data_IF_383774047303
#
_entry.id   IF_383774047303
#
_cell.length_a   1.000
_cell.length_b   1.000
_cell.length_c   1.000
_cell.angle_alpha   90.00
_cell.angle_beta   90.00
_cell.angle_gamma   90.00
#
_symmetry.space_group_name_H-M   'P 1'
#
loop_
_entity.id
_entity.type
_entity.pdbx_description
1 polymer ?
#
# COMPACT_ATOMS: atom_id res chain seq x y z
N UNK A 1 -73.49 34.06 -16.92
CA UNK A 1 -72.21 33.80 -15.71
C UNK A 1 -71.08 32.66 -14.98
N UNK A 2 -70.29 32.25 -16.07
CA UNK A 2 -69.81 30.95 -16.19
C UNK A 2 -68.50 30.99 -15.27
N UNK A 3 -68.05 30.48 -13.97
CA UNK A 3 -67.03 30.34 -12.90
C UNK A 3 -66.03 29.06 -13.65
N UNK A 4 -64.73 29.55 -13.89
CA UNK A 4 -63.95 28.26 -14.23
C UNK A 4 -63.55 28.30 -13.00
N UNK A 5 -63.21 27.13 -12.62
CA UNK A 5 -62.24 26.28 -11.50
C UNK A 5 -60.82 25.79 -11.90
N UNK A 6 -59.91 26.73 -11.56
CA UNK A 6 -58.46 26.23 -11.70
C UNK A 6 -57.87 25.32 -10.83
N UNK A 7 -57.74 24.22 -11.20
CA UNK A 7 -57.14 23.17 -10.24
C UNK A 7 -55.53 23.19 -10.25
N UNK A 8 -55.44 23.39 -8.86
CA UNK A 8 -53.70 23.56 -9.11
C UNK A 8 -53.22 22.21 -8.96
N UNK A 9 -52.52 21.23 -9.61
CA UNK A 9 -51.49 20.22 -9.37
C UNK A 9 -50.53 20.62 -8.86
N UNK A 10 -50.30 20.44 -7.36
CA UNK A 10 -49.15 20.15 -6.80
C UNK A 10 -48.32 18.90 -7.01
N UNK A 11 -46.78 19.21 -7.83
CA UNK A 11 -46.08 17.97 -8.30
C UNK A 11 -45.01 17.85 -7.06
N UNK A 12 -45.21 16.82 -5.98
CA UNK A 12 -44.36 16.66 -5.10
C UNK A 12 -43.06 15.61 -6.04
N UNK A 13 -42.34 16.72 -5.98
CA UNK A 13 -40.85 16.24 -6.39
C UNK A 13 -40.08 15.19 -4.95
N UNK A 14 -40.22 14.40 -5.35
CA UNK A 14 -39.34 13.12 -4.08
C UNK A 14 -37.58 13.51 -4.59
N UNK A 15 -37.49 13.82 -3.93
CA UNK A 15 -35.41 14.22 -4.00
C UNK A 15 -35.42 12.61 -3.74
N UNK A 16 -34.95 11.52 -4.44
CA UNK A 16 -34.09 10.02 -3.94
C UNK A 16 -32.60 10.63 -4.15
N UNK A 17 -32.10 10.69 -2.70
CA UNK A 17 -30.76 10.79 -2.02
C UNK A 17 -29.95 9.18 -3.10
N UNK A 18 -29.77 9.36 -3.56
CA UNK A 18 -28.73 8.21 -3.91
C UNK A 18 -27.65 8.40 -3.42
N UNK A 19 -27.25 6.93 -2.10
CA UNK A 19 -25.90 7.13 -1.48
C UNK A 19 -24.74 6.44 -3.14
N UNK A 20 -24.05 7.53 -3.34
CA UNK A 20 -23.09 6.71 -4.15
C UNK A 20 -22.07 6.02 -3.78
N UNK A 21 -22.22 5.19 -3.74
CA UNK A 21 -20.87 3.84 -3.50
C UNK A 21 -19.46 4.71 -3.85
N UNK A 22 -18.51 4.59 -3.18
CA UNK A 22 -17.33 5.19 -3.46
C UNK A 22 -16.53 4.07 -4.38
N UNK A 23 -16.52 4.63 -6.08
CA UNK A 23 -16.06 4.03 -6.90
C UNK A 23 -14.86 4.00 -6.90
N UNK A 24 -14.01 2.54 -7.06
CA UNK A 24 -12.51 2.55 -7.08
C UNK A 24 -11.69 3.25 -7.72
N UNK A 25 -12.46 4.29 -8.45
CA UNK A 25 -11.37 5.18 -9.74
C UNK A 25 -10.89 6.39 -9.61
N UNK A 26 -11.22 6.77 -8.17
CA UNK A 26 -10.59 8.16 -8.23
C UNK A 26 -9.48 8.25 -7.68
N UNK A 27 -8.60 7.38 -7.84
CA UNK A 27 -7.34 7.13 -7.54
C UNK A 27 -6.80 8.66 -8.90
N UNK A 28 -6.30 9.72 -8.64
CA UNK A 28 -6.01 11.17 -9.31
C UNK A 28 -4.83 10.29 -10.25
N UNK A 29 -4.63 10.18 -11.59
CA UNK A 29 -3.68 9.67 -12.57
C UNK A 29 -2.65 10.69 -12.66
N UNK A 30 -1.55 10.32 -11.52
CA UNK A 30 -0.44 11.35 -12.09
C UNK A 30 0.38 10.64 -13.49
N UNK A 31 0.29 11.44 -14.42
CA UNK A 31 0.21 11.01 -15.61
C UNK A 31 2.78 10.26 -15.28
N UNK A 32 1.80 8.95 -15.30
CA UNK A 32 3.71 8.02 -15.01
C UNK A 32 4.06 8.13 -16.69
N UNK A 33 5.43 8.91 -16.40
CA UNK A 33 6.44 8.53 -17.63
C UNK A 33 6.29 7.40 -18.21
N UNK A 34 6.05 6.38 -19.24
CA UNK A 34 6.72 5.14 -19.89
C UNK A 34 7.75 4.67 -19.78
N UNK A 35 9.02 5.85 -19.53
CA UNK A 35 10.60 5.21 -19.22
C UNK A 35 10.32 5.03 -17.51
N UNK A 36 9.03 5.01 -16.49
CA UNK A 36 9.24 4.61 -15.11
C UNK A 36 9.17 3.28 -14.98
N UNK A 37 9.82 2.79 -14.20
CA UNK A 37 9.66 1.47 -13.75
C UNK A 37 9.01 0.97 -12.32
N UNK A 38 8.38 0.13 -12.66
CA UNK A 38 7.44 -0.63 -11.05
C UNK A 38 8.13 -1.21 -10.06
N UNK A 39 7.87 -1.00 -8.74
CA UNK A 39 8.40 -1.68 -7.69
C UNK A 39 7.20 -2.61 -7.37
N UNK A 40 6.98 -3.29 -6.29
CA UNK A 40 6.18 -3.63 -5.16
C UNK A 40 6.59 -4.70 -3.74
N UNK A 41 5.90 -4.03 -2.75
CA UNK A 41 6.57 -4.44 -1.60
C UNK A 41 5.10 -4.96 -0.94
N UNK A 42 5.78 -5.49 0.27
CA UNK A 42 4.32 -5.63 1.18
C UNK A 42 5.08 -5.91 2.53
N UNK A 43 4.69 -5.27 3.32
CA UNK A 43 5.34 -5.41 4.95
C UNK A 43 4.69 -4.33 5.33
N UNK A 44 3.55 -5.23 5.74
CA UNK A 44 2.82 -5.17 6.64
C UNK A 44 1.41 -3.45 6.64
N UNK A 45 0.49 -3.20 6.99
CA UNK A 45 -0.34 -2.19 6.67
C UNK A 45 0.42 -0.94 5.59
N UNK A 46 -0.25 -0.86 4.89
CA UNK A 46 0.05 0.01 3.71
C UNK A 46 0.25 1.41 4.11
N UNK A 47 -0.98 1.82 4.84
CA UNK A 47 -0.62 3.06 5.51
C UNK A 47 0.62 3.89 5.97
N UNK A 48 1.59 2.15 6.73
CA UNK A 48 2.95 2.48 6.55
C UNK A 48 4.15 2.77 6.20
N UNK A 49 3.63 1.84 4.85
CA UNK A 49 4.51 1.24 3.31
C UNK A 49 4.41 2.21 2.99
N UNK A 50 3.57 3.47 2.73
CA UNK A 50 3.38 4.33 1.53
C UNK A 50 4.44 5.67 1.80
N UNK A 51 4.32 6.41 2.85
CA UNK A 51 4.94 7.35 3.48
C UNK A 51 6.59 7.49 3.02
N UNK A 52 7.14 6.43 3.19
CA UNK A 52 8.64 6.11 3.20
C UNK A 52 8.93 6.33 1.35
N UNK A 53 8.14 6.02 0.78
CA UNK A 53 8.52 5.39 -0.51
C UNK A 53 7.93 7.08 -1.48
N UNK A 54 7.25 7.67 -0.98
CA UNK A 54 6.43 8.97 -1.44
C UNK A 54 7.66 9.81 -1.00
N UNK A 55 8.53 10.13 0.27
CA UNK A 55 9.40 11.31 0.21
C UNK A 55 10.98 11.08 -0.96
N UNK A 56 10.96 10.19 -1.20
CA UNK A 56 11.97 10.01 -2.09
C UNK A 56 12.28 10.63 -3.73
N UNK A 57 13.03 11.65 -3.78
CA UNK A 57 13.56 12.26 -5.09
C UNK A 57 13.24 10.81 -6.35
N UNK A 58 12.82 11.05 -7.09
CA UNK A 58 12.56 9.98 -8.34
C UNK A 58 12.13 8.95 -8.44
N UNK A 59 10.72 8.92 -6.98
CA UNK A 59 9.21 8.53 -7.22
C UNK A 59 8.72 9.69 -7.42
N UNK A 60 7.37 8.81 -8.82
CA UNK A 60 6.45 9.02 -9.03
C UNK A 60 5.48 8.98 -8.51
N UNK A 61 4.88 8.29 -7.99
CA UNK A 61 3.66 7.46 -7.11
C UNK A 61 4.18 6.72 -6.62
N UNK A 62 3.17 6.50 -5.61
CA UNK A 62 2.97 5.22 -4.56
C UNK A 62 1.55 4.81 -4.33
N UNK A 63 0.95 3.72 -4.84
CA UNK A 63 -0.42 3.53 -4.98
C UNK A 63 -0.11 2.14 -3.76
N UNK A 64 -1.12 2.37 -2.60
CA UNK A 64 -1.41 1.16 -2.07
C UNK A 64 -2.52 0.56 -2.65
N UNK A 65 -2.23 -0.86 -2.29
CA UNK A 65 -2.93 -2.19 -2.99
C UNK A 65 -3.19 -3.46 -2.54
N UNK A 66 -3.20 -4.28 -3.60
CA UNK A 66 -3.30 -5.97 -2.93
C UNK A 66 -2.48 -6.50 -4.12
N UNK A 67 -1.68 -7.58 -4.02
CA UNK A 67 -0.69 -8.40 -4.93
C UNK A 67 -0.75 -9.56 -3.71
N UNK A 68 -0.11 -10.76 -4.96
CA UNK A 68 -0.24 -12.11 -4.77
C UNK A 68 -0.55 -13.24 -4.51
N UNK A 69 -2.27 -12.77 -4.48
CA UNK A 69 -3.77 -13.63 -4.51
C UNK A 69 -3.79 -13.69 -5.94
N UNK A 70 -4.77 -15.03 -6.02
CA UNK A 70 -5.43 -15.21 -7.05
C UNK A 70 -6.45 -14.60 -7.47
N UNK A 71 -7.86 -14.20 -6.78
CA UNK A 71 -8.53 -13.52 -6.24
C UNK A 71 -8.65 -13.00 -7.53
N UNK A 72 -9.94 -11.93 -8.64
CA UNK A 72 -9.99 -10.75 -9.35
C UNK A 72 -10.36 -9.76 -8.36
N UNK A 73 -10.09 -8.86 -8.21
CA UNK A 73 -10.61 -7.46 -7.92
C UNK A 73 -10.97 -7.51 -6.49
N UNK A 74 -9.73 -8.15 -5.50
CA UNK A 74 -10.54 -8.39 -4.26
C UNK A 74 -11.21 -7.00 -3.33
N UNK A 75 -11.62 -6.91 -2.58
CA UNK A 75 -12.16 -5.90 -1.29
C UNK A 75 -11.21 -5.79 -0.20
N UNK A 76 -11.05 -4.48 0.24
CA UNK A 76 -10.32 -4.91 1.03
C UNK A 76 -10.81 -5.29 2.38
N UNK A 77 -12.34 -6.19 2.71
CA UNK A 77 -12.82 -6.38 3.82
C UNK A 77 -12.21 -7.80 3.31
N UNK A 78 -11.89 -8.62 2.19
CA UNK A 78 -12.17 -9.85 2.35
C UNK A 78 -10.82 -9.75 2.07
N UNK A 79 -9.32 -8.82 1.66
CA UNK A 79 -8.23 -8.96 2.58
C UNK A 79 -7.97 -8.88 3.47
N UNK A 80 -8.61 -7.99 4.20
CA UNK A 80 -8.11 -7.83 5.98
C UNK A 80 -8.77 -8.81 7.01
N UNK A 81 -9.96 -9.58 6.01
CA UNK A 81 -10.21 -10.75 7.42
C UNK A 81 -9.46 -11.88 6.52
N UNK A 82 -8.15 -11.91 5.84
CA UNK A 82 -7.33 -13.09 5.67
C UNK A 82 -8.38 -14.00 4.67
N UNK A 83 -9.48 -13.69 3.78
CA UNK A 83 -10.66 -14.70 3.27
C UNK A 83 -9.69 -14.46 1.54
N UNK A 84 -8.36 -13.88 1.35
CA UNK A 84 -7.31 -14.10 0.02
C UNK A 84 -6.38 -14.29 0.08
N UNK A 85 -5.85 -14.74 -1.15
CA UNK A 85 -4.19 -14.95 -0.69
C UNK A 85 -3.53 -13.89 -1.02
N UNK A 86 -3.95 -12.73 -1.28
CA UNK A 86 -3.68 -11.63 -1.21
C UNK A 86 -2.67 -11.11 0.08
N UNK A 87 -1.83 -10.01 -0.20
CA UNK A 87 -1.25 -9.00 0.75
C UNK A 87 -1.39 -7.44 0.56
N UNK A 88 -1.51 -7.24 1.49
CA UNK A 88 -1.18 -5.44 1.43
C UNK A 88 0.35 -4.75 0.95
N UNK A 89 0.09 -4.45 -0.11
CA UNK A 89 1.16 -3.91 -1.16
C UNK A 89 1.21 -1.87 -1.25
N UNK A 90 2.48 -1.20 -1.40
CA UNK A 90 2.38 -0.63 -2.35
C UNK A 90 3.19 -0.61 -3.58
N UNK A 91 2.65 -0.25 -4.90
CA UNK A 91 3.02 -0.26 -5.63
C UNK A 91 3.96 1.43 -6.28
N UNK A 92 5.14 1.43 -6.67
CA UNK A 92 5.93 2.21 -6.71
C UNK A 92 6.47 2.54 -7.71
N UNK A 93 6.00 3.87 -8.49
CA UNK A 93 6.27 4.05 -9.91
C UNK A 93 7.25 5.02 -9.82
N UNK A 94 8.80 4.50 -10.30
CA UNK A 94 10.25 5.57 -10.38
C UNK A 94 11.06 5.65 -11.07
N UNK A 95 11.58 6.90 -11.29
CA UNK A 95 12.69 7.16 -12.38
C UNK A 95 13.89 6.50 -11.62
N UNK A 96 14.39 5.11 -13.03
CA UNK A 96 15.43 4.09 -12.75
C UNK A 96 16.84 5.22 -12.84
N UNK A 97 16.85 6.47 -13.67
CA UNK A 97 18.54 7.72 -13.26
C UNK A 97 17.98 8.17 -12.65
N UNK A 98 17.20 8.59 -11.48
CA UNK A 98 17.00 9.32 -10.59
C UNK A 98 17.36 8.24 -8.73
N UNK A 99 16.84 7.07 -9.16
CA UNK A 99 16.79 6.18 -8.36
C UNK A 99 16.73 4.85 -8.48
N UNK A 100 18.07 4.10 -7.93
CA UNK A 100 18.07 2.63 -7.96
C UNK A 100 17.24 1.88 -7.57
N UNK A 101 16.65 0.48 -8.02
CA UNK A 101 16.06 -0.36 -7.17
C UNK A 101 16.28 -0.71 -5.67
N UNK A 102 17.67 -0.87 -5.63
CA UNK A 102 18.87 -0.86 -4.16
C UNK A 102 18.22 0.19 -3.33
N UNK A 103 18.29 1.27 -3.67
CA UNK A 103 17.63 2.35 -2.77
C UNK A 103 16.33 2.21 -2.39
N UNK A 104 15.42 2.16 -2.95
CA UNK A 104 14.00 1.42 -2.67
C UNK A 104 13.80 0.17 -2.09
N UNK A 105 14.60 -1.13 -2.18
CA UNK A 105 15.02 -2.06 -1.01
C UNK A 105 15.97 -1.76 0.27
N UNK A 106 16.75 -0.60 0.08
CA UNK A 106 16.99 -0.51 1.50
C UNK A 106 16.13 0.78 2.13
N UNK A 107 15.22 1.74 1.80
CA UNK A 107 13.83 1.62 2.07
C UNK A 107 12.80 1.18 2.65
N UNK A 108 12.64 0.16 2.02
CA UNK A 108 11.38 -1.13 2.20
C UNK A 108 12.65 -2.29 3.21
N UNK A 109 13.89 -2.53 3.58
CA UNK A 109 14.16 -2.92 4.61
C UNK A 109 14.07 -2.11 5.88
N UNK A 110 14.11 -0.95 5.93
CA UNK A 110 13.77 -0.10 7.18
C UNK A 110 12.48 0.34 7.42
N UNK A 111 11.43 -0.09 6.61
CA UNK A 111 10.32 -0.10 7.17
C UNK A 111 9.49 -1.15 7.96
N UNK A 112 10.10 -2.11 7.99
CA UNK A 112 9.22 -3.25 8.79
C UNK A 112 10.09 -4.10 9.30
N UNK A 113 9.21 -5.16 9.93
CA UNK A 113 10.41 -6.11 10.59
C UNK A 113 10.61 -7.40 9.41
N UNK A 114 11.39 -7.53 8.91
CA UNK A 114 11.82 -8.79 8.14
C UNK A 114 12.22 -9.86 8.68
N UNK A 115 11.64 -10.29 9.95
CA UNK A 115 12.22 -11.66 10.27
C UNK A 115 10.63 -12.11 11.12
N UNK A 116 9.44 -11.42 11.07
CA UNK A 116 8.26 -11.51 10.97
C UNK A 116 7.24 -12.13 10.24
N UNK A 117 7.22 -13.27 10.31
CA UNK A 117 6.26 -14.13 8.53
C UNK A 117 4.80 -14.22 9.12
N UNK A 118 4.65 -13.93 10.56
CA UNK A 118 2.65 -14.13 10.63
C UNK A 118 2.20 -12.54 10.33
N UNK A 119 3.14 -11.92 9.98
CA UNK A 119 2.11 -10.85 9.69
C UNK A 119 3.23 -9.52 10.16
N UNK A 120 2.70 -8.15 10.74
CA UNK A 120 3.77 -6.98 11.35
C UNK A 120 3.04 -6.17 12.66
N UNK A 121 4.02 -6.37 13.31
CA UNK A 121 3.88 -5.61 14.93
C UNK A 121 2.25 -6.24 14.71
N UNK A 122 1.12 -4.79 15.32
CA UNK A 122 -0.13 -5.35 15.73
C UNK A 122 -1.06 -6.17 14.46
N UNK A 123 -0.40 -6.06 13.55
CA UNK A 123 -1.13 -6.68 12.38
C UNK A 123 -1.28 -7.87 12.09
N UNK A 124 -1.86 -8.81 12.52
CA UNK A 124 -1.54 -10.26 12.32
C UNK A 124 -2.46 -10.92 11.25
N UNK A 125 -1.72 -12.12 10.45
CA UNK A 125 -2.17 -13.00 9.35
C UNK A 125 -0.86 -12.90 8.03
N UNK A 126 -1.80 -13.74 7.15
CA UNK A 126 -0.88 -13.56 5.81
C UNK A 126 -1.45 -12.84 4.69
N UNK A 127 -2.47 -11.76 4.91
CA UNK A 127 -2.79 -10.50 4.64
C UNK A 127 -1.45 -9.07 4.71
N UNK A 128 -0.75 -9.17 5.78
CA UNK A 128 0.30 -8.54 5.92
C UNK A 128 1.73 -9.14 6.61
N UNK A 129 1.81 -10.39 5.58
CA UNK A 129 3.27 -10.70 5.70
C UNK A 129 4.50 -9.80 4.31
N UNK A 130 5.53 -9.94 5.01
CA UNK A 130 6.78 -9.13 4.32
C UNK A 130 6.96 -9.80 2.93
N UNK A 131 7.10 -9.30 1.78
CA UNK A 131 6.92 -9.64 0.54
C UNK A 131 7.66 -8.86 -0.26
N UNK A 132 8.57 -9.24 -1.62
CA UNK A 132 9.03 -8.47 -2.66
C UNK A 132 8.40 -9.43 -4.28
N UNK A 133 7.72 -8.13 -4.74
CA UNK A 133 6.68 -8.60 -5.95
C UNK A 133 7.87 -8.33 -6.85
N UNK A 134 8.47 -8.90 -7.69
CA UNK A 134 9.68 -8.60 -8.74
C UNK A 134 8.77 -8.70 -10.19
N UNK A 135 9.71 -7.43 -10.56
CA UNK A 135 9.16 -7.43 -12.11
C UNK A 135 9.96 -7.50 -12.81
N UNK A 136 10.51 -8.63 -13.10
CA UNK A 136 11.56 -9.03 -13.86
C UNK A 136 12.61 -10.09 -13.15
N UNK A 137 13.56 -10.44 -14.49
CA UNK A 137 14.59 -11.19 -13.79
C UNK A 137 15.89 -10.33 -12.63
N UNK A 138 15.84 -9.18 -13.47
CA UNK A 138 16.84 -8.16 -12.85
C UNK A 138 16.39 -7.84 -11.33
N UNK A 139 15.45 -7.32 -11.15
CA UNK A 139 14.99 -6.95 -9.71
C UNK A 139 14.96 -8.48 -8.89
N UNK A 140 14.74 -9.28 -9.38
CA UNK A 140 14.81 -10.31 -8.83
C UNK A 140 16.07 -11.15 -8.18
N UNK A 141 16.66 -10.66 -9.15
CA UNK A 141 18.47 -10.97 -8.50
C UNK A 141 18.81 -9.98 -7.58
N UNK A 142 18.56 -8.70 -7.82
CA UNK A 142 19.27 -7.44 -6.54
C UNK A 142 18.41 -7.15 -5.27
N UNK A 143 16.92 -7.80 -5.32
CA UNK A 143 16.61 -8.41 -4.11
C UNK A 143 16.83 -9.48 -3.69
N UNK A 144 17.27 -10.43 -4.00
CA UNK A 144 18.19 -11.91 -3.66
C UNK A 144 19.25 -11.62 -3.07
N UNK A 145 20.56 -10.57 -4.18
CA UNK A 145 21.60 -9.86 -3.19
C UNK A 145 21.33 -9.22 -1.59
N UNK A 146 20.20 -8.12 -1.97
CA UNK A 146 20.03 -7.28 -0.56
C UNK A 146 19.64 -7.63 0.32
N UNK A 147 18.38 -9.22 0.12
CA UNK A 147 18.19 -9.87 1.35
C UNK A 147 19.11 -10.72 2.07
N UNK A 148 20.10 -11.10 1.24
CA UNK A 148 21.25 -12.19 1.33
C UNK A 148 22.17 -10.94 2.39
N UNK A 149 22.78 -10.01 1.80
CA UNK A 149 23.46 -8.71 2.71
C UNK A 149 22.98 -8.24 3.75
N UNK A 150 21.51 -8.23 4.04
CA UNK A 150 21.16 -8.20 5.00
C UNK A 150 21.18 -9.18 5.88
N UNK A 151 20.69 -10.54 5.53
CA UNK A 151 21.11 -11.76 6.67
C UNK A 151 22.58 -11.51 6.90
N UNK A 152 23.32 -11.36 6.20
CA UNK A 152 25.04 -11.22 6.58
C UNK A 152 25.14 -9.85 7.98
N UNK A 153 24.86 -8.71 7.76
CA UNK A 153 25.13 -7.46 8.43
C UNK A 153 25.08 -7.85 9.94
N UNK A 154 24.82 -8.45 10.55
CA UNK A 154 23.86 -8.64 11.84
C UNK A 154 22.92 -7.88 12.38
N UNK A 155 22.26 -6.90 11.82
CA UNK A 155 21.27 -6.71 12.04
C UNK A 155 20.24 -7.07 12.94
N UNK A 156 20.06 -8.13 12.36
CA UNK A 156 18.93 -9.56 12.93
C UNK A 156 19.42 -10.70 13.57
N UNK A 157 19.33 -11.12 14.41
CA UNK A 157 19.79 -12.56 15.15
C UNK A 157 19.04 -13.23 14.59
N UNK A 158 17.01 -13.17 14.06
CA UNK A 158 16.71 -13.95 13.70
C UNK A 158 16.67 -14.19 11.91
N UNK A 159 16.21 -15.25 11.02
CA UNK A 159 16.58 -15.45 9.98
C UNK A 159 15.10 -14.28 9.07
N UNK A 160 15.89 -13.79 7.82
CA UNK A 160 14.92 -12.92 7.28
C UNK A 160 13.86 -13.89 6.11
N UNK A 161 12.48 -13.63 6.61
CA UNK A 161 11.17 -14.18 6.10
C UNK A 161 10.94 -13.93 4.48
N UNK A 162 11.39 -12.54 4.33
CA UNK A 162 10.88 -11.95 3.34
C UNK A 162 10.81 -12.78 1.89
N UNK A 163 9.23 -13.08 1.40
CA UNK A 163 9.16 -13.66 0.18
C UNK A 163 9.51 -12.49 -0.77
N UNK A 164 10.49 -13.48 -1.60
CA UNK A 164 10.78 -12.67 -2.77
C UNK A 164 10.01 -13.85 -4.50
N UNK A 165 9.46 -13.43 -4.76
CA UNK A 165 8.27 -13.78 -6.07
C UNK A 165 8.05 -12.68 -7.11
N UNK A 166 7.87 -13.64 -8.48
CA UNK A 166 7.32 -12.47 -9.49
C UNK A 166 6.48 -12.06 -9.17
N UNK A 167 6.00 -10.66 -9.96
CA UNK A 167 4.75 -10.04 -9.85
C UNK A 167 3.97 -10.62 -11.06
N UNK A 168 2.66 -10.72 -10.66
CA UNK A 168 1.46 -11.74 -11.21
C UNK A 168 0.54 -10.04 -11.60
N UNK A 169 -0.61 -9.87 -10.60
CA UNK A 169 -1.32 -8.79 -10.76
C UNK A 169 -0.90 -8.03 -9.49
N UNK A 170 -2.11 -6.78 -9.39
CA UNK A 170 -1.85 -5.46 -8.68
C UNK A 170 -3.14 -4.91 -8.79
N UNK A 171 -3.83 -5.06 -7.65
CA UNK A 171 -5.17 -3.90 -7.58
C UNK A 171 -5.19 -3.08 -6.79
N UNK A 172 -5.79 -1.65 -7.34
CA UNK A 172 -5.14 -0.27 -6.41
C UNK A 172 -6.34 -0.82 -5.03
N UNK A 173 -6.59 -0.36 -3.91
CA UNK A 173 -6.93 -0.32 -2.49
C UNK A 173 -7.81 0.70 -3.24
N UNK A 174 -9.07 0.91 -2.27
CA UNK A 174 -10.20 2.03 -2.54
C UNK A 174 -9.16 3.04 -2.04
N UNK A 175 -10.31 4.53 -2.71
CA UNK A 175 -9.67 5.59 -2.79
C UNK A 175 -9.18 6.18 -1.10
N UNK A 176 -9.80 5.63 -0.32
CA UNK A 176 -9.81 6.20 1.30
C UNK A 176 -8.64 5.53 1.95
N UNK A 177 -8.06 4.75 1.53
CA UNK A 177 -6.82 4.03 1.73
C UNK A 177 -5.67 5.15 1.29
N UNK A 178 -5.71 5.54 0.10
CA UNK A 178 -4.43 5.79 -0.15
C UNK A 178 -4.12 7.51 0.04
N UNK A 179 -2.88 8.19 0.41
CA UNK A 179 -2.43 9.11 1.19
C UNK A 179 -3.02 8.94 2.21
N UNK A 180 -3.24 7.62 3.19
CA UNK A 180 -3.97 7.64 4.31
C UNK A 180 -3.48 8.55 5.37
N UNK A 181 -2.09 8.98 5.52
CA UNK A 181 -1.25 9.63 6.50
C UNK A 181 -1.32 11.02 6.51
N UNK A 182 -1.38 11.36 5.01
CA UNK A 182 -2.02 12.87 4.79
C UNK A 182 -3.37 13.44 5.34
N UNK A 183 -4.29 12.28 4.91
CA UNK A 183 -5.80 12.54 4.71
C UNK A 183 -6.11 12.07 6.46
N UNK A 184 -5.80 12.08 7.01
CA UNK A 184 -6.07 11.11 8.44
C UNK A 184 -4.38 11.13 9.57
N UNK A 185 -3.81 12.53 9.50
CA UNK A 185 -2.21 12.64 10.46
C UNK A 185 -2.46 11.86 11.92
N UNK A 186 -3.55 12.70 12.68
CA UNK A 186 -3.52 12.11 13.84
C UNK A 186 -3.81 10.81 13.78
N UNK A 187 -4.72 10.10 13.49
CA UNK A 187 -5.06 8.12 13.24
C UNK A 187 -3.82 7.68 12.73
N UNK A 188 -3.13 7.78 11.69
CA UNK A 188 -1.92 7.01 11.49
C UNK A 188 -1.08 7.61 12.29
N UNK A 189 -0.51 8.70 13.21
CA UNK A 189 -0.19 8.57 13.75
C UNK A 189 0.25 7.62 15.11
N UNK A 190 -1.04 8.00 15.89
CA UNK A 190 -1.77 6.79 16.85
C UNK A 190 -1.43 5.29 16.63
N UNK A 191 -1.83 5.27 15.38
CA UNK A 191 -1.52 3.36 15.47
C UNK A 191 -0.28 3.17 14.66
N UNK A 192 0.56 4.43 13.89
CA UNK A 192 1.78 4.35 13.93
C UNK A 192 2.65 3.47 14.97
N UNK A 193 2.23 4.29 16.03
CA UNK A 193 3.08 4.43 17.76
C UNK A 193 2.85 3.16 18.33
N UNK A 194 0.82 2.79 18.27
CA UNK A 194 0.14 2.09 18.77
C UNK A 194 0.27 0.42 18.64
N UNK A 195 0.84 0.34 17.78
CA UNK A 195 1.06 -1.06 16.76
C UNK A 195 2.45 -1.27 17.31
N UNK A 196 3.58 -0.63 17.52
CA UNK A 196 4.84 -1.06 17.92
C UNK A 196 5.90 -0.79 16.91
N UNK A 197 5.48 -0.15 15.43
CA UNK A 197 5.99 -0.11 14.47
C UNK A 197 7.64 0.67 14.42
N UNK A 198 7.01 2.09 15.05
CA UNK A 198 7.52 3.08 15.41
C UNK A 198 9.16 2.97 16.52
N UNK A 199 8.36 2.07 17.06
CA UNK A 199 9.79 2.33 18.18
C UNK A 199 10.47 0.87 18.06
N UNK A 200 9.65 -0.36 17.13
CA UNK A 200 11.29 -1.06 16.75
C UNK A 200 11.92 -0.99 15.86
N UNK A 201 11.82 0.20 14.84
CA UNK A 201 12.35 0.80 13.69
C UNK A 201 13.01 1.47 14.43
N UNK A 202 13.12 2.62 15.61
CA UNK A 202 13.82 3.36 16.13
C UNK A 202 15.08 2.60 16.65
N UNK A 203 14.50 1.27 17.35
CA UNK A 203 15.52 0.54 18.04
C UNK A 203 16.08 -0.01 17.23
N UNK A 204 15.67 -0.40 15.96
CA UNK A 204 16.77 -1.27 15.07
C UNK A 204 17.74 -0.25 13.99
N UNK A 205 17.11 0.81 13.73
CA UNK A 205 17.69 1.30 12.50
C UNK A 205 18.25 3.07 13.65
N UNK A 206 18.09 3.17 14.33
CA UNK A 206 18.08 4.62 15.32
C UNK A 206 16.90 5.48 14.84
N UNK A 207 17.01 6.93 15.44
CA UNK A 207 16.47 8.07 14.83
C UNK A 207 16.87 8.62 13.74
N UNK A 208 16.24 8.06 12.40
CA UNK A 208 16.65 8.36 11.37
C UNK A 208 16.81 9.78 11.32
N UNK A 209 18.22 10.44 11.33
CA UNK A 209 18.52 11.86 10.59
C UNK A 209 18.60 11.96 9.35
#
# INVERSE_FOLDING_TARGET
>A
MTRRLILFVTLLLSSATACAGASKTDVEKVAIPETAMLATFGGGCFWCMEPPFEKLAGVYSVVSGYSGGEEINPSYNDVARGLTGHTEVVQVAFDPERISYEKLLEVFWRSMDPTDSGGQFADRGTQYRPAIFTHGKKQREIAGKSRAALAKSGVFSSPIVVEITPFRSFYAAESYHQDYYKKNPRRYESYRRGSGRAAFLERTWGSGK
#
